data_IF_820429746015
#
_entry.id   IF_820429746015
#
_cell.length_a   1.000
_cell.length_b   1.000
_cell.length_c   1.000
_cell.angle_alpha   90.00
_cell.angle_beta   90.00
_cell.angle_gamma   90.00
#
_symmetry.space_group_name_H-M   'P 1'
#
loop_
_entity.id
_entity.type
_entity.pdbx_description
1 polymer ?
#
# COMPACT_ATOMS: atom_id res chain seq x y z
N UNK A 1 7.26 14.33 -2.70
CA UNK A 1 7.96 13.73 -4.02
C UNK A 1 6.71 13.64 -5.25
N UNK A 2 5.80 14.17 -4.73
CA UNK A 2 4.81 14.41 -6.08
C UNK A 2 4.97 15.30 -6.71
N UNK A 3 6.03 16.38 -6.83
CA UNK A 3 6.16 17.19 -7.43
C UNK A 3 7.58 16.55 -8.85
N UNK A 4 7.95 16.01 -8.20
CA UNK A 4 9.00 15.37 -9.03
C UNK A 4 8.57 13.97 -9.90
N UNK A 5 7.74 13.41 -9.48
CA UNK A 5 7.33 12.14 -10.04
C UNK A 5 6.00 12.30 -11.27
N UNK A 6 6.60 11.23 -12.16
CA UNK A 6 5.66 10.92 -13.69
C UNK A 6 5.23 9.79 -13.45
N UNK A 7 3.66 9.47 -13.10
CA UNK A 7 3.12 8.33 -12.87
C UNK A 7 2.46 8.14 -14.19
N UNK A 8 3.84 7.39 -15.17
CA UNK A 8 3.72 6.81 -16.93
C UNK A 8 4.13 5.51 -16.67
N UNK A 9 3.99 4.39 -17.30
CA UNK A 9 4.96 3.64 -16.81
C UNK A 9 6.60 3.68 -17.74
N UNK A 10 6.75 4.11 -18.75
CA UNK A 10 7.67 4.62 -19.72
C UNK A 10 8.55 5.25 -18.44
N UNK A 11 7.89 6.72 -17.84
CA UNK A 11 8.78 7.71 -17.04
C UNK A 11 8.82 7.13 -15.24
N UNK A 12 8.04 6.45 -14.90
CA UNK A 12 7.93 6.14 -13.31
C UNK A 12 9.46 5.82 -12.87
N UNK A 13 10.21 5.26 -13.59
CA UNK A 13 11.35 4.40 -13.01
C UNK A 13 12.04 5.67 -12.90
N UNK A 14 12.57 5.95 -14.28
CA UNK A 14 13.20 6.92 -14.62
C UNK A 14 13.25 8.66 -13.55
N UNK A 15 11.86 9.04 -13.05
CA UNK A 15 11.57 10.25 -12.32
C UNK A 15 11.49 9.57 -10.66
N UNK A 16 12.12 8.21 -10.40
CA UNK A 16 12.19 7.91 -9.16
C UNK A 16 13.78 8.29 -9.19
N UNK A 17 15.04 7.62 -9.86
CA UNK A 17 15.97 7.96 -10.08
C UNK A 17 16.88 9.36 -10.61
N UNK A 18 15.69 10.22 -10.61
CA UNK A 18 15.99 11.57 -10.95
C UNK A 18 15.74 12.01 -9.93
N UNK A 19 15.02 11.69 -8.84
CA UNK A 19 14.47 12.29 -7.05
C UNK A 19 15.72 11.52 -6.62
N UNK A 20 16.79 10.61 -6.82
CA UNK A 20 17.80 9.96 -5.93
C UNK A 20 18.82 10.80 -6.17
N UNK A 21 18.92 11.26 -7.79
CA UNK A 21 20.52 11.67 -8.48
C UNK A 21 20.33 12.87 -8.22
N UNK A 22 19.49 14.02 -8.56
CA UNK A 22 19.39 14.55 -9.48
C UNK A 22 18.45 15.94 -8.66
N UNK A 23 17.48 15.53 -7.59
CA UNK A 23 16.72 15.97 -6.71
C UNK A 23 18.26 16.76 -5.44
N UNK A 24 17.87 17.85 -5.31
CA UNK A 24 19.00 18.18 -4.09
C UNK A 24 18.30 18.26 -2.91
N UNK A 25 18.41 16.60 -1.73
CA UNK A 25 17.99 16.10 -0.76
C UNK A 25 17.16 14.91 -1.38
N UNK A 26 16.96 14.97 -2.45
CA UNK A 26 15.72 14.14 -2.98
C UNK A 26 16.07 12.51 -2.73
N UNK A 27 17.59 12.21 -2.33
CA UNK A 27 17.10 10.75 -1.65
C UNK A 27 17.01 10.63 -0.34
N UNK A 28 17.18 11.76 0.79
CA UNK A 28 17.03 11.87 1.80
C UNK A 28 15.55 11.64 2.13
N UNK A 29 14.46 12.99 1.13
CA UNK A 29 13.14 12.60 1.02
C UNK A 29 12.46 11.24 1.03
N UNK A 30 12.95 10.76 0.11
CA UNK A 30 12.47 8.96 -0.35
C UNK A 30 13.24 8.34 0.83
N UNK A 31 14.16 8.40 1.02
CA UNK A 31 14.95 7.57 2.36
C UNK A 31 13.76 7.70 3.59
N UNK A 32 13.63 9.26 4.09
CA UNK A 32 12.62 9.15 5.14
C UNK A 32 11.22 8.56 4.68
N UNK A 33 10.73 8.90 3.55
CA UNK A 33 9.50 8.52 3.36
C UNK A 33 9.23 6.82 3.32
N UNK A 34 10.12 6.17 3.05
CA UNK A 34 10.44 4.48 3.09
C UNK A 34 10.60 4.21 4.28
N UNK A 35 11.25 4.54 5.24
CA UNK A 35 11.44 4.69 6.89
C UNK A 35 10.21 4.67 7.36
N UNK A 36 9.48 5.83 7.47
CA UNK A 36 8.25 6.06 7.91
C UNK A 36 7.06 5.70 7.53
N UNK A 37 7.38 4.95 6.34
CA UNK A 37 6.26 4.04 5.75
C UNK A 37 6.53 2.96 6.57
N UNK A 38 7.76 1.97 6.87
CA UNK A 38 7.67 0.95 7.56
C UNK A 38 7.46 0.87 9.23
N UNK A 39 7.85 2.35 9.63
CA UNK A 39 7.27 2.72 10.98
C UNK A 39 5.93 2.74 11.52
N UNK A 40 5.09 3.01 10.41
CA UNK A 40 3.84 3.27 10.68
C UNK A 40 3.05 1.76 10.09
N UNK A 41 3.79 0.79 9.40
CA UNK A 41 3.53 -0.23 9.12
C UNK A 41 3.23 -1.36 10.94
N UNK A 42 4.68 -1.14 11.20
CA UNK A 42 4.59 -1.97 12.37
C UNK A 42 4.39 -1.22 13.42
N UNK A 43 3.67 0.09 13.52
CA UNK A 43 3.10 0.44 15.03
C UNK A 43 0.93 0.15 15.20
N UNK A 44 0.89 -0.32 13.43
CA UNK A 44 -0.51 -0.51 13.29
C UNK A 44 -0.40 -1.91 13.69
N UNK A 45 0.83 -3.30 13.65
CA UNK A 45 0.84 -4.54 13.76
C UNK A 45 0.81 -4.56 15.48
N UNK A 46 1.57 -3.62 15.83
CA UNK A 46 1.79 -3.60 17.70
C UNK A 46 0.26 -3.14 17.74
N UNK A 47 -0.70 -2.45 17.20
CA UNK A 47 -1.83 -2.13 17.50
C UNK A 47 -2.54 -3.18 17.72
N UNK A 48 -2.72 -4.01 16.60
CA UNK A 48 -3.26 -5.35 15.96
C UNK A 48 -2.94 -6.27 17.18
N UNK A 49 -1.62 -6.48 17.78
CA UNK A 49 -1.65 -7.25 18.95
C UNK A 49 -2.10 -6.97 20.06
N UNK A 50 -1.98 -6.04 20.41
CA UNK A 50 -2.72 -4.97 21.94
C UNK A 50 -3.97 -5.39 21.54
N UNK A 51 -4.84 -5.08 20.51
CA UNK A 51 -5.95 -5.26 20.36
C UNK A 51 -6.65 -6.59 20.33
N UNK A 52 -5.75 -7.59 19.77
CA UNK A 52 -5.85 -8.96 19.48
C UNK A 52 -6.19 -9.50 21.43
N UNK A 53 -4.96 -9.03 22.06
CA UNK A 53 -4.72 -9.27 23.37
C UNK A 53 -5.98 -8.85 24.00
N UNK A 54 -6.46 -7.55 23.95
CA UNK A 54 -7.61 -6.61 24.64
C UNK A 54 -9.15 -7.73 24.01
N UNK A 55 -9.07 -8.44 23.19
CA UNK A 55 -10.46 -9.46 22.51
C UNK A 55 -10.24 -10.71 23.15
N UNK A 56 -9.10 -10.90 23.83
CA UNK A 56 -8.82 -12.53 24.43
C UNK A 56 -9.05 -11.71 26.21
N UNK A 57 -9.20 -10.14 26.10
CA UNK A 57 -9.40 -9.73 28.27
C UNK A 57 -11.04 -8.95 28.03
N UNK A 58 -11.74 -9.39 26.74
CA UNK A 58 -13.30 -8.75 27.26
C UNK A 58 -12.85 -7.14 27.06
N UNK A 59 -12.04 -6.45 26.84
CA UNK A 59 -11.58 -4.80 26.84
C UNK A 59 -12.43 -3.79 25.85
N UNK A 60 -13.03 -4.96 24.36
CA UNK A 60 -13.52 -3.89 23.58
C UNK A 60 -15.05 -3.75 23.99
N UNK A 61 -15.31 -4.48 24.70
CA UNK A 61 -16.77 -3.67 25.72
C UNK A 61 -16.56 -2.52 25.70
N UNK A 62 -18.35 -2.25 25.38
CA UNK A 62 -19.19 -0.78 25.77
C UNK A 62 -18.26 0.17 26.89
N UNK A 63 -17.63 1.40 26.38
CA UNK A 63 -17.49 2.09 25.50
C UNK A 63 -16.53 2.32 24.46
N UNK A 64 -15.57 1.34 24.48
CA UNK A 64 -14.26 1.23 23.78
C UNK A 64 -14.33 0.87 22.17
N UNK A 65 -16.12 0.10 21.72
CA UNK A 65 -16.04 -0.22 20.41
C UNK A 65 -15.89 0.45 19.16
N UNK A 66 -16.06 1.48 19.27
CA UNK A 66 -15.68 2.81 17.51
C UNK A 66 -14.50 2.68 17.97
N UNK A 67 -13.55 2.86 19.05
CA UNK A 67 -11.95 3.15 18.76
C UNK A 67 -11.48 1.79 18.18
N UNK A 68 -11.91 0.42 18.43
CA UNK A 68 -11.69 -0.45 17.89
C UNK A 68 -12.32 -0.77 16.27
N UNK A 69 -13.39 -0.19 15.96
CA UNK A 69 -13.74 -0.44 14.51
C UNK A 69 -12.88 0.97 13.73
N UNK A 70 -12.80 1.89 14.21
CA UNK A 70 -11.84 3.10 13.66
C UNK A 70 -10.18 2.57 13.58
N UNK A 71 -9.40 1.68 14.39
CA UNK A 71 -8.25 0.97 14.59
C UNK A 71 -8.37 0.17 12.94
N UNK A 72 -9.32 -0.80 13.38
CA UNK A 72 -9.09 -2.20 11.71
C UNK A 72 -9.65 -0.96 10.88
N UNK A 73 -10.13 0.20 10.21
CA UNK A 73 -10.46 0.48 8.99
C UNK A 73 -8.89 1.18 8.67
N UNK A 74 -8.20 1.82 10.14
CA UNK A 74 -7.03 2.62 9.62
C UNK A 74 -5.71 1.45 9.13
N UNK A 75 -6.39 0.75 9.60
CA UNK A 75 -4.99 -0.65 9.72
C UNK A 75 -5.20 -1.37 7.95
N UNK A 76 -6.23 -1.33 7.98
CA UNK A 76 -6.61 -1.57 6.24
C UNK A 76 -6.68 -0.67 5.12
N UNK A 77 -6.41 1.09 5.74
CA UNK A 77 -5.84 1.85 5.07
C UNK A 77 -4.76 1.82 4.98
N UNK A 78 -4.11 1.35 5.86
CA UNK A 78 -2.62 1.77 6.29
C UNK A 78 -1.83 0.68 5.23
N UNK A 79 -2.59 -0.60 4.83
CA UNK A 79 -1.72 -1.87 4.68
C UNK A 79 -1.91 -1.26 2.80
N UNK A 80 -3.47 -0.67 2.53
CA UNK A 80 -3.66 -0.39 1.02
C UNK A 80 -2.89 0.98 0.41
N UNK A 81 -2.06 1.56 1.43
CA UNK A 81 -1.34 2.25 1.13
C UNK A 81 0.48 1.49 0.79
N UNK A 82 0.67 1.13 1.52
CA UNK A 82 1.50 0.17 1.89
C UNK A 82 2.20 -0.97 0.02
N UNK A 83 0.64 -1.22 -0.29
CA UNK A 83 0.82 -2.20 -1.84
C UNK A 83 0.68 -1.00 -2.69
N UNK A 84 0.16 -0.17 -2.55
CA UNK A 84 0.06 0.91 -3.27
C UNK A 84 1.05 1.32 -3.88
N UNK A 85 2.36 2.60 -3.02
CA UNK A 85 3.23 2.85 -2.65
C UNK A 85 4.47 1.91 -3.19
N UNK A 86 4.37 0.80 -3.05
CA UNK A 86 5.17 -0.18 -3.21
C UNK A 86 5.55 -0.71 -4.93
N UNK A 87 3.98 -0.07 -5.65
CA UNK A 87 4.19 -0.39 -7.16
C UNK A 87 3.79 0.94 -7.51
N UNK A 88 4.39 2.19 -7.32
CA UNK A 88 5.05 3.52 -7.72
C UNK A 88 6.28 3.49 -8.67
N UNK A 89 7.19 2.81 -7.86
CA UNK A 89 8.33 2.75 -8.35
C UNK A 89 8.60 2.27 -9.78
N UNK A 90 7.43 1.34 -10.06
CA UNK A 90 7.48 0.32 -11.70
C UNK A 90 8.70 -0.92 -11.75
N UNK A 91 9.36 -0.83 -10.50
CA UNK A 91 10.94 -2.03 -10.63
C UNK A 91 10.47 -3.55 -10.74
N UNK A 92 11.23 -4.05 -11.11
CA UNK A 92 10.59 -5.64 -11.25
C UNK A 92 9.68 -6.17 -9.93
N UNK A 93 10.31 -5.47 -8.99
CA UNK A 93 9.68 -6.40 -7.82
C UNK A 93 7.83 -5.57 -7.73
N UNK A 94 7.74 -3.86 -7.65
CA UNK A 94 6.55 -3.49 -7.58
C UNK A 94 5.77 -3.98 -8.56
N UNK A 95 6.27 -4.38 -9.56
CA UNK A 95 5.46 -4.64 -11.03
C UNK A 95 5.04 -6.26 -10.76
N UNK A 96 6.10 -7.32 -10.26
CA UNK A 96 5.58 -8.41 -9.60
C UNK A 96 4.28 -8.34 -8.77
N UNK A 97 4.18 -7.45 -7.16
CA UNK A 97 3.59 -7.48 -6.38
C UNK A 97 1.95 -7.22 -6.72
N UNK A 98 2.28 -6.27 -7.74
CA UNK A 98 0.79 -5.90 -8.53
C UNK A 98 0.42 -7.22 -9.35
N UNK A 99 0.79 -7.74 -9.76
CA UNK A 99 0.49 -8.78 -10.61
C UNK A 99 0.15 -10.18 -9.58
N UNK A 100 0.26 -10.07 -8.57
CA UNK A 100 0.13 -11.34 -7.51
C UNK A 100 -1.25 -10.70 -6.80
N UNK A 101 -0.88 -9.24 -6.28
CA UNK A 101 -2.09 -8.95 -5.49
C UNK A 101 -3.46 -8.50 -6.45
N UNK A 102 -3.15 -8.58 -7.63
CA UNK A 102 -4.83 -8.01 -8.93
C UNK A 102 -5.04 -9.67 -9.06
N UNK A 103 -3.83 -10.81 -9.10
CA UNK A 103 -4.99 -11.84 -9.69
C UNK A 103 -5.11 -12.55 -8.23
N UNK A 104 -5.36 -12.02 -6.79
CA UNK A 104 -5.90 -12.92 -5.45
C UNK A 104 -7.42 -12.94 -5.39
N UNK A 105 -8.13 -12.12 -6.15
CA UNK A 105 -9.62 -12.32 -6.38
C UNK A 105 -10.39 -13.11 -7.54
N UNK A 106 -9.02 -13.41 -8.54
CA UNK A 106 -9.17 -14.50 -9.37
C UNK A 106 -9.81 -16.13 -8.53
N UNK A 107 -9.11 -16.25 -7.22
CA UNK A 107 -9.41 -17.30 -6.62
C UNK A 107 -11.06 -17.08 -5.78
N UNK A 108 -11.79 -16.13 -6.11
CA UNK A 108 -13.12 -15.98 -5.12
C UNK A 108 -14.06 -16.10 -6.78
N UNK A 109 -14.57 -17.58 -6.94
CA UNK A 109 -15.58 -18.00 -7.76
C UNK A 109 -16.81 -16.89 -8.23
N UNK A 110 -17.48 -16.31 -6.77
CA UNK A 110 -18.28 -15.55 -7.07
C UNK A 110 -17.99 -14.18 -7.85
N UNK A 111 -16.90 -13.41 -7.22
CA UNK A 111 -16.71 -12.51 -7.62
C UNK A 111 -15.94 -12.00 -8.90
N UNK A 112 -16.22 -12.60 -9.70
CA UNK A 112 -15.40 -13.12 -11.33
C UNK A 112 -15.90 -11.84 -12.06
N UNK A 113 -16.77 -11.02 -12.31
CA UNK A 113 -17.63 -10.31 -12.83
C UNK A 113 -17.07 -9.02 -13.25
N UNK A 114 -16.92 -7.97 -12.16
CA UNK A 114 -16.33 -6.63 -13.26
C UNK A 114 -15.38 -6.13 -12.57
N UNK A 115 -14.94 -6.15 -11.03
CA UNK A 115 -14.02 -5.64 -9.99
C UNK A 115 -12.62 -6.58 -11.29
N UNK A 116 -12.32 -7.80 -11.25
CA UNK A 116 -11.07 -8.34 -11.68
C UNK A 116 -10.50 -7.41 -13.48
N UNK A 117 -11.34 -7.66 -14.27
CA UNK A 117 -11.69 -6.86 -15.44
C UNK A 117 -11.00 -5.40 -15.44
N UNK A 118 -11.74 -4.81 -14.43
CA UNK A 118 -11.02 -3.41 -14.12
C UNK A 118 -9.96 -3.41 -13.48
N UNK A 119 -9.31 -4.13 -12.48
CA UNK A 119 -8.15 -4.40 -12.22
C UNK A 119 -6.81 -4.75 -12.84
N UNK A 120 -7.58 -5.50 -14.13
CA UNK A 120 -6.62 -5.77 -15.27
C UNK A 120 -6.17 -4.71 -16.32
N UNK A 121 -7.14 -4.32 -16.88
CA UNK A 121 -7.47 -3.35 -17.95
C UNK A 121 -6.97 -2.38 -16.86
N UNK A 122 -6.51 -1.85 -15.66
CA UNK A 122 -5.87 -0.67 -14.90
C UNK A 122 -4.35 -1.10 -14.80
N UNK A 123 -3.88 -2.33 -14.98
CA UNK A 123 -2.15 -2.93 -15.14
C UNK A 123 -2.07 -3.25 -16.58
N UNK A 124 -2.66 -3.23 -17.72
CA UNK A 124 -2.82 -3.67 -18.84
C UNK A 124 -2.73 -2.32 -19.92
N UNK A 125 -3.33 -1.61 -19.57
CA UNK A 125 -3.99 -0.20 -19.87
C UNK A 125 -2.56 0.82 -19.55
N UNK A 126 -1.71 0.31 -18.68
CA UNK A 126 -0.23 1.11 -17.97
C UNK A 126 0.85 0.33 -19.06
N UNK A 127 0.70 -0.40 -19.85
CA UNK A 127 2.04 -1.32 -20.59
C UNK A 127 1.79 -1.04 -21.71
N UNK A 128 0.76 -0.39 -22.36
CA UNK A 128 0.98 0.14 -24.04
C UNK A 128 1.09 1.79 -24.58
#
# INVERSE_FOLDING_TARGET
>A
MTFYYRPTVTEAFFSVQYIMTEVNFGWLIRAVHRWSASMMVSSNDDLARISCVSHLTGGFKNPRELTWVTGVVLGVLTASFGVTGYSLPWDQIGYWAVKIVTGVPDAIPVIRSPLVELLRELCNGATN
#
